data_IF_877402191261
#
_entry.id   IF_877402191261
#
_cell.length_a   1.000
_cell.length_b   1.000
_cell.length_c   1.000
_cell.angle_alpha   90.00
_cell.angle_beta   90.00
_cell.angle_gamma   90.00
#
_symmetry.space_group_name_H-M   'P 1'
#
loop_
_entity.id
_entity.type
_entity.pdbx_description
1 polymer ?
#
# COMPACT_ATOMS: atom_id res chain seq x y z
N UNK A 1 -15.70 -20.11 -23.24
CA UNK A 1 -14.73 -18.64 -23.20
C UNK A 1 -14.14 -18.39 -22.15
N UNK A 2 -13.31 -18.77 -21.45
CA UNK A 2 -12.55 -18.20 -20.00
C UNK A 2 -12.95 -17.02 -19.53
N UNK A 3 -13.68 -17.22 -18.40
CA UNK A 3 -13.07 -15.86 -17.75
C UNK A 3 -11.89 -15.80 -16.73
N UNK A 4 -11.41 -14.46 -17.35
CA UNK A 4 -10.44 -14.52 -16.72
C UNK A 4 -10.32 -14.63 -14.99
N UNK A 5 -9.53 -15.54 -14.75
CA UNK A 5 -9.50 -15.46 -13.08
C UNK A 5 -8.74 -14.36 -12.83
N UNK A 6 -8.93 -13.53 -11.47
CA UNK A 6 -8.91 -12.65 -11.10
C UNK A 6 -7.51 -13.02 -10.48
N UNK A 7 -6.54 -13.24 -11.24
CA UNK A 7 -5.04 -13.25 -10.97
C UNK A 7 -4.24 -12.15 -11.33
N UNK A 8 -4.90 -10.88 -11.73
CA UNK A 8 -4.58 -9.82 -12.30
C UNK A 8 -3.49 -9.35 -11.39
N UNK A 9 -2.34 -9.29 -11.04
CA UNK A 9 -1.32 -8.98 -10.32
C UNK A 9 -1.55 -8.33 -8.99
N UNK A 10 -1.45 -9.59 -8.17
CA UNK A 10 -1.07 -9.23 -6.46
C UNK A 10 0.09 -8.84 -6.54
N UNK A 11 0.22 -7.85 -5.56
CA UNK A 11 1.48 -6.76 -5.57
C UNK A 11 2.29 -7.80 -4.41
N UNK A 12 3.31 -7.69 -5.07
CA UNK A 12 4.47 -8.58 -4.33
C UNK A 12 4.91 -8.13 -3.58
N UNK A 13 4.48 -7.09 -2.77
CA UNK A 13 4.18 -6.16 -1.43
C UNK A 13 3.34 -5.72 -0.99
N UNK A 14 2.05 -5.88 -0.65
CA UNK A 14 1.04 -4.82 -0.42
C UNK A 14 0.85 -3.71 0.57
N UNK A 15 1.90 -4.24 1.41
CA UNK A 15 2.15 -2.96 1.87
C UNK A 15 2.91 -1.63 1.61
N UNK A 16 3.24 -1.65 0.27
CA UNK A 16 3.42 -0.15 -0.09
C UNK A 16 2.62 0.35 -1.26
N UNK A 17 1.31 -0.95 -1.49
CA UNK A 17 0.93 -0.33 -2.46
C UNK A 17 0.24 1.13 -2.62
N UNK A 18 -0.12 2.04 -3.59
CA UNK A 18 -0.26 3.30 -3.48
C UNK A 18 -1.72 3.19 -3.90
N UNK A 19 -2.25 4.27 -3.06
CA UNK A 19 -4.12 4.55 -3.36
C UNK A 19 -4.14 4.16 -5.05
N UNK A 20 -3.72 4.26 -6.28
CA UNK A 20 -4.10 4.11 -7.77
C UNK A 20 -4.09 2.75 -7.48
N UNK A 21 -3.20 2.37 -6.86
CA UNK A 21 -2.59 1.04 -7.43
C UNK A 21 -3.99 -0.05 -6.90
N UNK A 22 -4.33 0.66 -5.68
CA UNK A 22 -5.58 -0.24 -4.46
C UNK A 22 -6.72 -0.28 -5.80
N UNK A 23 -7.39 0.98 -6.22
CA UNK A 23 -8.10 1.54 -7.16
C UNK A 23 -8.47 0.90 -8.64
N UNK A 24 -6.83 0.32 -8.73
CA UNK A 24 -7.24 -0.15 -10.67
C UNK A 24 -6.89 0.87 -11.27
N UNK A 25 -6.17 1.77 -11.05
CA UNK A 25 -6.07 3.19 -11.67
C UNK A 25 -4.84 3.43 -12.29
N UNK A 26 -4.83 4.28 -13.41
CA UNK A 26 -3.19 4.48 -13.93
C UNK A 26 -2.00 4.11 -12.90
N UNK A 27 -1.33 4.05 -12.96
CA UNK A 27 0.07 4.07 -12.31
C UNK A 27 1.10 4.55 -12.79
N UNK A 28 1.38 5.78 -12.13
CA UNK A 28 2.82 6.84 -12.72
C UNK A 28 3.81 7.01 -12.06
N UNK A 29 4.44 8.00 -11.84
CA UNK A 29 6.06 8.12 -10.99
C UNK A 29 5.24 8.78 -9.73
N UNK A 30 3.80 8.72 -9.46
CA UNK A 30 3.42 9.21 -8.27
C UNK A 30 3.49 7.87 -7.52
N UNK A 31 3.42 6.74 -8.15
CA UNK A 31 3.37 5.16 -7.49
C UNK A 31 4.68 5.23 -6.89
N UNK A 32 5.87 5.50 -7.15
CA UNK A 32 7.32 5.24 -6.62
C UNK A 32 7.07 6.40 -5.48
N UNK A 33 6.88 7.53 -5.58
CA UNK A 33 6.74 8.47 -4.55
C UNK A 33 6.01 8.18 -3.05
N UNK A 34 4.87 7.40 -3.60
CA UNK A 34 3.86 6.54 -2.10
C UNK A 34 4.67 5.51 -1.60
N UNK A 35 5.43 4.67 -2.74
CA UNK A 35 6.13 4.03 -1.84
C UNK A 35 7.56 3.80 -1.43
N UNK A 36 8.33 5.07 -1.79
CA UNK A 36 9.59 5.42 -1.51
C UNK A 36 9.02 6.53 0.39
N UNK A 37 7.59 7.03 0.47
CA UNK A 37 6.94 7.32 1.53
C UNK A 37 7.02 6.52 2.67
N UNK A 38 6.40 5.32 2.20
CA UNK A 38 5.90 4.43 2.88
C UNK A 38 7.19 3.67 3.31
N UNK A 39 8.53 3.33 2.40
CA UNK A 39 9.67 3.30 2.86
C UNK A 39 10.69 3.57 4.00
N UNK A 40 10.13 4.79 3.48
CA UNK A 40 11.05 5.71 4.87
C UNK A 40 10.41 5.81 6.16
N UNK A 41 8.91 6.22 6.08
CA UNK A 41 8.56 5.45 7.28
C UNK A 41 8.67 4.38 7.94
N UNK A 42 9.08 3.42 7.44
CA UNK A 42 9.42 1.99 7.89
C UNK A 42 11.02 2.40 8.61
N UNK A 43 11.57 3.22 7.69
CA UNK A 43 13.50 2.87 7.91
C UNK A 43 13.16 4.28 9.17
N UNK A 44 12.64 4.77 9.49
CA UNK A 44 12.33 6.12 10.83
C UNK A 44 12.01 5.49 11.74
N UNK A 45 11.04 4.68 11.59
CA UNK A 45 9.68 4.41 12.81
C UNK A 45 10.25 2.69 13.02
N UNK A 46 10.54 1.71 12.10
CA UNK A 46 10.82 0.34 12.14
C UNK A 46 9.25 -0.33 11.92
N UNK A 47 8.46 0.55 11.67
CA UNK A 47 6.90 0.54 11.41
C UNK A 47 6.10 0.60 10.11
N UNK A 48 5.24 0.08 9.86
CA UNK A 48 4.34 0.69 8.47
C UNK A 48 3.18 1.45 8.73
N UNK A 49 3.33 2.65 7.78
CA UNK A 49 2.11 3.80 8.36
C UNK A 49 0.43 2.99 8.39
N UNK A 50 0.21 1.78 7.15
CA UNK A 50 -0.94 1.54 7.22
C UNK A 50 -1.75 -0.30 7.60
N UNK A 51 -0.76 -0.75 8.70
CA UNK A 51 -0.56 -1.67 9.06
C UNK A 51 0.60 -2.59 9.05
N UNK A 52 0.83 -3.92 9.24
CA UNK A 52 1.33 -4.54 9.71
C UNK A 52 2.22 -5.53 8.68
N UNK A 53 3.20 -6.07 8.37
CA UNK A 53 3.74 -7.00 7.45
C UNK A 53 2.58 -8.78 7.76
N UNK A 54 2.21 -9.07 6.66
CA UNK A 54 1.62 -9.74 6.45
C UNK A 54 -0.08 -9.29 6.70
N UNK A 55 -0.45 -8.58 6.93
CA UNK A 55 -1.94 -7.69 7.28
C UNK A 55 -2.64 -8.54 5.77
N UNK A 56 -4.19 -8.90 6.53
CA UNK A 56 -5.27 -9.19 5.50
C UNK A 56 -5.19 -8.05 4.33
N UNK A 57 -4.91 -8.82 3.16
CA UNK A 57 -4.92 -7.22 1.67
C UNK A 57 -6.10 -6.32 2.03
N UNK A 58 -7.53 -7.00 2.60
CA UNK A 58 -8.61 -5.76 2.32
C UNK A 58 -8.32 -4.44 3.55
N UNK A 59 -7.89 -5.12 4.54
CA UNK A 59 -7.87 -4.09 5.77
C UNK A 59 -6.42 -3.49 5.67
N UNK A 60 -5.32 -3.76 4.77
CA UNK A 60 -4.61 -3.00 4.20
C UNK A 60 -5.02 -1.40 2.78
N UNK A 61 -5.67 -2.38 1.96
CA UNK A 61 -6.42 -1.49 1.37
C UNK A 61 -7.44 -0.39 1.73
N UNK A 62 -8.05 -0.66 2.62
CA UNK A 62 -9.02 0.06 3.24
C UNK A 62 -8.28 0.85 4.13
N UNK A 63 -6.98 1.10 5.06
CA UNK A 63 -6.10 1.82 5.51
C UNK A 63 -5.40 2.88 4.26
N UNK A 64 -5.32 2.50 3.28
CA UNK A 64 -4.10 3.38 2.18
C UNK A 64 -5.34 4.10 1.29
N UNK A 65 -6.46 4.12 1.62
CA UNK A 65 -7.71 5.00 1.19
C UNK A 65 -8.12 5.69 1.58
N UNK A 66 -8.28 5.09 2.91
CA UNK A 66 -9.24 6.01 3.90
C UNK A 66 -8.50 6.42 5.40
N UNK A 67 -7.66 6.12 5.38
CA UNK A 67 -6.69 6.26 6.88
C UNK A 67 -5.78 7.04 6.97
N UNK A 68 -5.91 8.43 7.68
CA UNK A 68 -4.37 9.10 7.56
C UNK A 68 -3.41 8.54 8.23
N UNK A 69 -1.98 8.37 8.11
CA UNK A 69 -0.96 7.79 8.10
C UNK A 69 -0.69 8.86 9.41
N UNK A 70 -0.23 7.96 10.73
CA UNK A 70 -0.06 8.38 12.32
C UNK A 70 1.34 9.47 11.76
N UNK A 71 2.32 10.06 12.09
CA UNK A 71 2.85 11.33 12.06
C UNK A 71 4.32 10.40 12.48
N UNK A 72 5.62 10.26 11.45
CA UNK A 72 6.76 9.30 12.41
C UNK A 72 7.15 9.95 13.17
N UNK A 73 6.67 11.01 13.93
CA UNK A 73 7.02 11.53 15.13
C UNK A 73 6.77 10.85 16.57
N UNK A 74 5.65 10.40 16.39
CA UNK A 74 4.51 9.74 17.41
C UNK A 74 4.93 8.57 17.98
N UNK A 75 6.13 8.00 17.53
CA UNK A 75 6.72 6.39 18.25
C UNK A 75 8.29 7.18 18.55
#
# INVERSE_FOLDING_TARGET
GARPTATALRWRTPEYAAPEQVRGDEVTTFTDVWQLGVALFELLTGRLPFGERGAMPFALEEAVLYADPPAPSSF
#
